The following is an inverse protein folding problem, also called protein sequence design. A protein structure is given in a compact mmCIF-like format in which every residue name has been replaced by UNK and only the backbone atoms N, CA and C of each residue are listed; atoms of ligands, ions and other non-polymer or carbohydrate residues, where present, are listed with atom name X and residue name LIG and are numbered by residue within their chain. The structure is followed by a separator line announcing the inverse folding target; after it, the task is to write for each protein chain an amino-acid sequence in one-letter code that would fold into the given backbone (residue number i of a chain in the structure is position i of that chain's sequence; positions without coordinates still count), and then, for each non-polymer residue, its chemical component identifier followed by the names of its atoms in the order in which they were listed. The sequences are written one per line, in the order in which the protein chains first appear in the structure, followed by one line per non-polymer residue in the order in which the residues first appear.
data_IF_219057073754
#
_entry.id   IF_219057073754
#
_cell.length_a   1.000
_cell.length_b   1.000
_cell.length_c   1.000
_cell.angle_alpha   90.00
_cell.angle_beta   90.00
_cell.angle_gamma   90.00
#
_symmetry.space_group_name_H-M   'P 1'
#
loop_
_entity.id
_entity.type
_entity.pdbx_description
1 polymer ?
#
# COMPACT_ATOMS: atom_id res chain seq x y z
N UNK A 1 -2.53 16.89 22.19
CA UNK A 1 -3.76 15.80 21.61
C UNK A 1 -3.02 14.81 21.47
N UNK A 2 -3.88 13.41 22.29
CA UNK A 2 -3.38 11.89 22.66
C UNK A 2 -4.06 11.24 20.83
N UNK A 3 -2.88 10.88 20.38
CA UNK A 3 -3.54 9.92 19.15
C UNK A 3 -4.51 8.68 19.61
N UNK A 4 -5.36 8.59 18.63
CA UNK A 4 -6.15 7.47 19.69
C UNK A 4 -5.72 6.04 18.46
N UNK A 5 -4.93 4.79 18.64
CA UNK A 5 -5.25 4.12 17.77
C UNK A 5 -5.63 2.47 18.46
N UNK A 6 -6.42 1.46 17.46
CA UNK A 6 -6.41 0.26 18.02
C UNK A 6 -6.48 -0.60 17.17
N UNK A 7 -5.97 -1.55 17.13
CA UNK A 7 -6.01 -3.11 16.48
C UNK A 7 -7.14 -2.98 15.72
N UNK A 8 -7.06 -3.36 14.46
CA UNK A 8 -8.86 -3.20 13.55
C UNK A 8 -8.59 -4.73 13.20
N UNK A 9 -7.65 -5.20 12.73
CA UNK A 9 -7.70 -6.63 12.15
C UNK A 9 -6.27 -7.59 12.59
N UNK A 10 -6.97 -8.21 13.95
CA UNK A 10 -6.01 -8.85 14.50
C UNK A 10 -5.31 -10.24 13.64
N UNK A 11 -4.61 -10.93 14.23
CA UNK A 11 -3.69 -12.11 13.40
C UNK A 11 -4.36 -13.56 13.80
N UNK A 12 -5.20 -13.59 14.64
CA UNK A 12 -5.83 -14.86 15.86
C UNK A 12 -6.99 -15.02 15.37
N UNK A 13 -7.32 -16.97 15.66
CA UNK A 13 -8.67 -17.01 14.76
C UNK A 13 -8.84 -17.19 13.72
N UNK A 14 -7.46 -16.88 12.80
CA UNK A 14 -7.58 -17.48 11.45
C UNK A 14 -6.59 -18.04 11.13
N UNK A 15 -6.27 -19.24 10.71
CA UNK A 15 -5.02 -20.62 10.59
C UNK A 15 -3.95 -19.27 9.13
N UNK A 16 -4.58 -18.87 7.61
CA UNK A 16 -3.62 -18.11 7.14
C UNK A 16 -3.30 -16.66 7.69
N UNK A 17 -3.67 -16.45 8.25
CA UNK A 17 -3.08 -14.84 8.67
C UNK A 17 -2.45 -15.06 10.08
N UNK A 18 -2.18 -16.33 10.56
CA UNK A 18 -1.75 -16.22 12.02
C UNK A 18 0.05 -15.95 12.46
N UNK A 19 0.33 -15.56 11.29
CA UNK A 19 1.57 -14.84 11.72
C UNK A 19 1.60 -13.29 11.69
N UNK A 20 0.84 -12.94 10.47
CA UNK A 20 1.01 -11.52 10.22
C UNK A 20 -0.30 -11.09 8.98
N UNK A 21 -0.48 -10.21 9.33
CA UNK A 21 -1.64 -8.83 8.70
C UNK A 21 -0.90 -7.73 8.42
N UNK A 22 -1.09 -7.56 6.85
CA UNK A 22 -0.13 -6.49 6.58
C UNK A 22 -0.81 -5.71 5.42
N UNK A 23 -0.32 -4.25 4.81
CA UNK A 23 -0.55 -4.21 3.92
C UNK A 23 -2.10 -3.76 3.65
N UNK A 24 -2.85 -2.73 4.31
CA UNK A 24 -4.62 -2.27 4.11
C UNK A 24 -4.35 -1.34 2.76
N UNK A 25 -5.73 -1.92 2.33
CA UNK A 25 -6.28 -1.18 0.68
C UNK A 25 -7.55 -0.98 1.32
N UNK A 26 -8.28 0.53 1.84
CA UNK A 26 -9.35 0.56 1.92
C UNK A 26 -10.38 1.47 0.82
N UNK A 27 -11.23 1.24 0.96
CA UNK A 27 -12.21 1.34 -0.18
C UNK A 27 -13.66 1.97 -0.05
N UNK A 28 -14.53 3.05 -0.11
CA UNK A 28 -16.05 3.11 -0.25
C UNK A 28 -16.30 1.69 -0.82
N UNK A 29 -17.13 1.39 0.04
CA UNK A 29 -18.18 0.50 -0.72
C UNK A 29 -18.67 1.00 -1.99
N UNK A 30 -18.67 0.11 -3.55
CA UNK A 30 -19.47 1.11 -4.47
C UNK A 30 -20.48 1.17 -4.60
N UNK A 31 -21.69 0.18 -3.84
CA UNK A 31 -22.98 -0.33 -4.05
C UNK A 31 -23.51 0.26 -2.83
N UNK A 32 -22.70 0.23 -1.28
CA UNK A 32 -23.87 1.50 -0.03
C UNK A 32 -22.67 2.34 0.43
N UNK A 33 -22.30 3.36 -0.02
CA UNK A 33 -21.83 4.60 0.74
C UNK A 33 -21.59 5.03 2.24
N UNK A 34 -22.69 3.74 2.82
CA UNK A 34 -22.71 3.01 4.36
C UNK A 34 -21.67 2.62 4.72
N UNK A 35 -20.87 2.00 3.99
CA UNK A 35 -20.05 0.73 4.14
C UNK A 35 -18.33 1.32 3.86
N UNK A 36 -17.77 0.69 4.23
CA UNK A 36 -16.07 0.68 4.06
C UNK A 36 -15.49 -0.78 3.19
N UNK A 37 -14.80 -0.71 2.56
CA UNK A 37 -14.08 -2.46 2.37
C UNK A 37 -12.64 -2.09 2.51
N UNK A 38 -12.25 -3.70 3.07
CA UNK A 38 -10.58 -3.31 2.89
C UNK A 38 -10.07 -4.66 2.63
N UNK A 39 -8.89 -4.52 1.47
CA UNK A 39 -8.38 -5.80 1.64
C UNK A 39 -7.24 -6.03 2.10
N UNK A 40 -6.31 -6.78 2.08
CA UNK A 40 -5.29 -6.99 3.52
C UNK A 40 -4.69 -8.30 2.92
N UNK A 41 -2.99 -8.44 3.17
CA UNK A 41 -2.73 -9.77 3.25
C UNK A 41 -2.72 -10.03 4.31
N UNK A 42 -2.24 -12.05 4.02
CA UNK A 42 -2.11 -12.67 5.23
C UNK A 42 -0.88 -13.60 5.23
N UNK A 43 0.29 -13.95 6.33
CA UNK A 43 0.70 -14.43 6.34
C UNK A 43 0.72 -15.87 7.38
N UNK A 44 0.67 -16.97 6.85
CA UNK A 44 0.34 -18.42 7.91
C UNK A 44 1.81 -18.73 9.21
N UNK A 45 1.43 -18.56 10.68
CA UNK A 45 2.78 -19.27 10.79
C UNK A 45 3.17 -20.58 10.59
N UNK A 46 2.24 -21.12 9.88
CA UNK A 46 2.76 -22.79 9.35
C UNK A 46 3.44 -22.67 8.27
N UNK A 47 3.66 -21.60 7.38
CA UNK A 47 4.05 -20.99 5.83
C UNK A 47 4.50 -19.91 6.03
N UNK A 48 5.59 -19.23 6.71
CA UNK A 48 5.89 -17.93 6.63
C UNK A 48 6.32 -16.94 5.94
N UNK A 49 6.63 -17.77 4.10
CA UNK A 49 7.03 -17.40 3.07
C UNK A 49 5.66 -17.01 2.51
N UNK A 50 4.99 -17.83 2.19
CA UNK A 50 3.24 -17.36 1.57
C UNK A 50 2.42 -16.83 2.17
N UNK A 51 2.28 -15.27 1.68
CA UNK A 51 1.03 -14.70 1.96
C UNK A 51 -0.45 -14.45 0.75
N UNK A 52 -1.41 -14.22 1.30
CA UNK A 52 -2.45 -14.69 0.85
C UNK A 52 -3.30 -13.46 0.69
N UNK A 53 -4.42 -13.03 0.15
CA UNK A 53 -4.85 -11.46 -0.04
C UNK A 53 -6.29 -11.94 0.86
N UNK A 54 -6.92 -11.36 1.94
CA UNK A 54 -8.27 -11.28 2.56
C UNK A 54 -9.01 -10.17 2.28
N UNK A 55 -10.07 -9.87 2.86
CA UNK A 55 -10.95 -8.64 2.31
C UNK A 55 -11.89 -9.21 3.79
N UNK A 56 -12.43 -7.52 4.21
CA UNK A 56 -13.03 -7.23 5.39
C UNK A 56 -14.00 -5.91 5.34
N UNK A 57 -15.11 -5.43 5.83
CA UNK A 57 -15.71 -4.17 6.14
C UNK A 57 -16.22 -4.05 6.93
N UNK A 58 -16.27 -2.68 6.84
CA UNK A 58 -16.58 -1.62 8.70
C UNK A 58 -17.72 -0.62 8.12
N UNK A 59 -18.43 -0.07 9.25
CA UNK A 59 -19.21 0.76 9.04
C UNK A 59 -18.41 2.08 8.73
N UNK A 60 -19.20 3.35 8.01
CA UNK A 60 -18.29 4.46 7.67
C UNK A 60 -18.64 5.26 9.49
N UNK A 61 -19.23 4.78 9.97
CA UNK A 61 -19.54 5.23 11.36
C UNK A 61 -18.63 4.44 12.40
N UNK A 62 -18.33 3.73 12.19
CA UNK A 62 -17.66 3.03 13.00
C UNK A 62 -15.87 2.56 11.99
N UNK A 63 -15.31 2.89 12.02
CA UNK A 63 -14.29 2.51 11.32
C UNK A 63 -13.17 1.92 11.82
N UNK A 64 -13.37 1.72 13.53
CA UNK A 64 -12.87 0.91 14.24
C UNK A 64 -12.93 -0.58 14.46
N UNK A 65 -13.86 -0.56 13.75
CA UNK A 65 -14.48 -2.41 13.99
C UNK A 65 -14.61 -3.20 12.59
N UNK A 66 -13.86 -3.68 12.30
CA UNK A 66 -13.77 -4.52 10.66
C UNK A 66 -14.57 -5.83 10.97
N UNK A 67 -15.27 -6.42 10.07
CA UNK A 67 -16.05 -7.60 9.88
C UNK A 67 -15.03 -8.65 8.67
N UNK A 68 -13.87 -9.48 9.15
CA UNK A 68 -13.88 -10.08 8.26
C UNK A 68 -14.48 -11.32 7.47
N UNK A 69 -14.46 -11.61 6.34
CA UNK A 69 -15.26 -12.43 5.32
C UNK A 69 -15.06 -14.04 5.86
N UNK A 70 -15.73 -14.48 5.87
CA UNK A 70 -15.32 -15.83 6.20
C UNK A 70 -14.85 -16.98 5.15
N UNK A 71 -15.05 -16.34 4.33
CA UNK A 71 -14.62 -17.19 3.05
C UNK A 71 -12.95 -16.84 2.76
N UNK A 72 -12.45 -16.05 3.93
CA UNK A 72 -11.06 -15.67 3.64
C UNK A 72 -10.14 -16.74 3.67
N UNK A 73 -8.99 -16.37 2.92
CA UNK A 73 -8.38 -15.74 2.05
C UNK A 73 -9.68 -15.82 0.60
N UNK A 74 -9.53 -14.62 0.23
CA UNK A 74 -9.51 -14.35 -0.88
C UNK A 74 -9.51 -15.07 -2.01
N UNK A 75 -7.74 -14.32 -2.24
CA UNK A 75 -7.15 -14.35 -3.54
C UNK A 75 -5.60 -15.22 -2.63
N UNK A 76 -5.30 -16.39 -3.47
CA UNK A 76 -3.98 -17.27 -3.16
C UNK A 76 -3.05 -16.86 -4.03
N UNK A 77 -1.84 -17.53 -4.05
CA UNK A 77 -1.17 -18.17 -5.21
C UNK A 77 -1.84 -18.85 -6.38
N UNK A 78 -1.29 -18.69 -7.51
CA UNK A 78 -1.35 -19.23 -8.56
C UNK A 78 -1.25 -20.66 -8.59
N UNK A 79 -1.71 -21.46 -9.24
CA UNK A 79 -2.01 -22.83 -9.25
C UNK A 79 -0.17 -23.02 -10.29
N UNK A 80 0.29 -22.34 -10.76
CA UNK A 80 1.35 -22.48 -11.88
C UNK A 80 1.34 -20.91 -12.34
N UNK A 81 2.85 -20.91 -12.48
CA UNK A 81 2.86 -19.73 -13.50
C UNK A 81 4.04 -18.27 -12.30
N UNK A 82 4.68 -17.20 -12.95
CA UNK A 82 5.02 -16.64 -12.11
C UNK A 82 5.09 -16.35 -10.51
N UNK A 83 3.80 -16.37 -10.39
CA UNK A 83 2.75 -15.79 -8.70
C UNK A 83 2.75 -17.17 -8.36
N UNK A 84 3.20 -18.28 -8.64
CA UNK A 84 2.78 -19.80 -7.67
C UNK A 84 3.31 -20.04 -6.38
N UNK A 85 4.16 -18.97 -6.02
CA UNK A 85 5.10 -19.20 -4.97
C UNK A 85 4.46 -18.08 -4.01
N UNK A 86 4.08 -17.40 -3.69
CA UNK A 86 3.51 -16.17 -3.13
C UNK A 86 3.04 -14.60 -3.80
N UNK A 87 1.54 -14.11 -2.86
CA UNK A 87 0.98 -13.12 -3.42
C UNK A 87 1.11 -11.98 -2.60
N UNK A 88 1.16 -10.91 -2.59
CA UNK A 88 1.15 -9.86 -1.76
C UNK A 88 0.29 -8.61 -2.01
N UNK A 89 -0.56 -8.68 -1.62
CA UNK A 89 -1.36 -7.00 -1.98
C UNK A 89 -0.70 -5.91 -2.05
N UNK A 90 -0.57 -5.10 -3.06
CA UNK A 90 -0.39 -3.80 -3.24
C UNK A 90 -1.25 -2.39 -3.38
N UNK A 91 -2.27 -2.77 -4.28
CA UNK A 91 -3.97 -1.72 -4.61
C UNK A 91 -5.05 -1.98 -5.02
N UNK A 92 -5.43 -1.41 -4.82
CA UNK A 92 -6.74 -1.88 -4.92
C UNK A 92 -7.25 -0.68 -6.00
N UNK A 93 -8.54 -0.56 -6.85
CA UNK A 93 -8.99 0.32 -7.48
C UNK A 93 -10.72 -0.33 -7.68
N UNK A 94 -11.45 0.64 -7.29
CA UNK A 94 -12.81 0.03 -8.33
C UNK A 94 -12.91 1.10 -9.35
N UNK A 95 -13.06 -0.06 -10.42
CA UNK A 95 -13.80 0.59 -11.99
C UNK A 95 -15.32 0.27 -12.48
N UNK A 96 -15.68 1.47 -12.00
CA UNK A 96 -16.81 2.27 -12.41
C UNK A 96 -17.45 1.49 -13.80
N UNK A 97 -16.68 1.68 -14.37
CA UNK A 97 -16.89 1.09 -16.45
C UNK A 97 -16.91 -0.18 -16.14
N UNK A 98 -15.98 -0.99 -15.80
CA UNK A 98 -16.37 -2.35 -15.57
C UNK A 98 -17.11 -3.31 -14.54
N UNK A 99 -17.59 -2.40 -13.18
CA UNK A 99 -17.89 -2.65 -12.19
C UNK A 99 -17.28 -4.21 -11.40
N UNK A 100 -16.27 -3.23 -11.20
CA UNK A 100 -14.81 -4.46 -11.01
C UNK A 100 -13.72 -3.82 -9.94
N UNK A 101 -13.24 -4.65 -8.86
CA UNK A 101 -12.31 -3.94 -8.20
C UNK A 101 -10.85 -4.65 -9.19
N UNK A 102 -10.01 -3.68 -9.71
CA UNK A 102 -8.56 -3.87 -9.73
C UNK A 102 -7.65 -3.75 -8.68
N UNK A 103 -7.20 -5.36 -8.59
CA UNK A 103 -5.91 -5.79 -7.22
C UNK A 103 -5.19 -5.53 -7.83
N UNK A 104 -4.16 -4.98 -7.54
CA UNK A 104 -2.57 -4.98 -7.71
C UNK A 104 -2.01 -6.03 -6.92
N UNK A 105 -1.45 -6.91 -7.16
CA UNK A 105 -0.51 -7.62 -6.40
C UNK A 105 0.94 -8.18 -6.57
N UNK A 106 2.05 -7.65 -5.42
CA UNK A 106 3.08 -8.79 -5.90
C UNK A 106 3.33 -10.14 -5.85
N UNK A 107 4.03 -10.82 -6.48
CA UNK A 107 4.34 -12.28 -7.00
C UNK A 107 5.36 -12.53 -7.16
N UNK A 108 5.17 -13.68 -6.97
CA UNK A 108 6.66 -14.43 -7.48
C UNK A 108 6.74 -16.51 -7.49
N UNK A 109 7.32 -16.51 -7.72
CA UNK A 109 7.68 -18.48 -7.64
C UNK A 109 8.43 -18.77 -6.54
N UNK A 110 8.89 -17.67 -6.10
CA UNK A 110 9.45 -17.85 -4.55
C UNK A 110 9.57 -17.13 -3.31
N UNK A 111 9.71 -17.21 -2.15
CA UNK A 111 9.46 -16.51 -1.27
C UNK A 111 9.75 -14.81 -1.27
N UNK A 112 10.62 -14.31 -2.32
CA UNK A 112 10.44 -12.76 -2.74
C UNK A 112 9.61 -12.67 -3.91
N UNK A 113 8.98 -11.28 -3.57
CA UNK A 113 8.05 -10.70 -4.93
C UNK A 113 8.97 -9.76 -5.40
N UNK A 114 8.66 -10.18 -6.93
CA UNK A 114 9.77 -9.92 -7.85
C UNK A 114 9.03 -9.13 -9.11
N UNK A 115 8.07 -9.30 -8.97
CA UNK A 115 6.66 -8.60 -10.04
C UNK A 115 5.59 -8.47 -9.50
N UNK A 116 4.94 -7.66 -10.53
CA UNK A 116 3.10 -7.01 -9.98
C UNK A 116 2.59 -7.23 -11.29
N UNK A 117 1.30 -8.24 -10.43
CA UNK A 117 0.30 -8.67 -10.78
C UNK A 117 -0.67 -7.54 -11.42
N UNK A 118 -1.95 -8.29 -11.84
CA UNK A 118 -3.29 -7.64 -11.88
C UNK A 118 -4.13 -8.62 -11.64
N UNK A 119 -5.30 -8.56 -10.57
CA UNK A 119 -6.28 -9.42 -10.59
C UNK A 119 -7.57 -8.25 -11.01
N UNK A 120 -8.50 -9.13 -11.70
CA UNK A 120 -10.23 -8.06 -12.22
C UNK A 120 -10.95 -9.12 -10.82
N UNK A 121 -11.69 -8.70 -10.43
CA UNK A 121 -12.96 -9.13 -9.18
C UNK A 121 -14.11 -8.54 -9.16
N UNK A 122 -14.71 -9.10 -10.24
CA UNK A 122 -16.31 -7.92 -10.66
C UNK A 122 -16.95 -7.86 -8.88
N UNK A 123 -17.63 -7.11 -8.92
CA UNK A 123 -18.31 -6.28 -7.41
C UNK A 123 -19.46 -6.85 -7.51
N UNK A 124 -20.08 -7.90 -6.75
CA UNK A 124 -21.37 -8.25 -6.48
C UNK A 124 -22.36 -7.22 -6.23
N UNK A 125 -23.58 -7.40 -5.78
CA UNK A 125 -25.03 -6.57 -5.88
C UNK A 125 -24.72 -5.78 -4.06
N UNK A 126 -23.99 -6.26 -3.45
CA UNK A 126 -23.84 -5.55 -2.40
C UNK A 126 -22.40 -4.63 -2.20
N UNK A 127 -21.68 -4.52 -3.25
CA UNK A 127 -20.48 -4.15 -3.27
C UNK A 127 -19.09 -4.66 -2.76
N UNK A 128 -19.53 -5.91 -1.70
CA UNK A 128 -18.48 -6.59 -1.17
C UNK A 128 -18.73 -8.37 -1.42
N UNK A 129 -19.66 -8.28 -0.96
CA UNK A 129 -19.84 -10.16 -1.16
C UNK A 129 -19.28 -10.71 -2.82
N UNK A 130 -18.74 -10.21 -3.36
CA UNK A 130 -18.35 -11.06 -4.45
C UNK A 130 -17.50 -11.82 -4.31
N UNK A 131 -18.55 -12.87 -5.31
CA UNK A 131 -17.88 -13.85 -5.90
C UNK A 131 -16.43 -14.66 -4.84
N UNK A 132 -17.11 -15.86 -5.51
CA UNK A 132 -16.21 -17.24 -5.03
C UNK A 132 -13.95 -16.99 -5.60
N UNK A 133 -13.58 -17.01 -5.27
CA UNK A 133 -12.19 -16.76 -5.78
C UNK A 133 -11.95 -17.76 -6.94
N UNK A 134 -12.78 -18.38 -7.81
CA UNK A 134 -12.83 -18.86 -8.86
C UNK A 134 -13.76 -17.70 -10.07
N UNK A 135 -13.55 -16.32 -9.49
CA UNK A 135 -14.61 -15.60 -10.21
C UNK A 135 -13.59 -14.49 -10.61
N UNK A 136 -12.29 -14.68 -9.56
CA UNK A 136 -11.49 -13.71 -9.64
C UNK A 136 -10.38 -14.25 -10.99
N UNK A 137 -10.26 -12.95 -11.70
CA UNK A 137 -9.93 -13.13 -13.35
C UNK A 137 -8.71 -12.75 -13.38
N UNK A 138 -7.02 -13.56 -12.91
CA UNK A 138 -5.83 -13.07 -12.98
C UNK A 138 -5.98 -12.23 -14.43
N UNK A 139 -4.68 -10.94 -14.92
CA UNK A 139 -5.04 -10.45 -15.80
C UNK A 139 -3.77 -10.80 -16.61
N UNK A 140 -4.06 -12.05 -17.84
CA UNK A 140 -2.97 -12.35 -18.46
C UNK A 140 -2.06 -13.78 -17.62
N UNK A 141 -1.20 -14.41 -18.48
CA UNK A 141 -0.69 -15.62 -18.13
C UNK A 141 0.66 -14.71 -17.49
N UNK A 142 1.47 -13.50 -17.82
CA UNK A 142 2.18 -12.60 -17.62
C UNK A 142 2.11 -11.29 -16.47
N UNK A 143 2.99 -11.03 -15.74
CA UNK A 143 2.80 -9.74 -14.69
C UNK A 143 2.66 -8.47 -15.39
N UNK A 144 1.63 -7.87 -15.07
CA UNK A 144 1.76 -6.46 -16.06
C UNK A 144 2.84 -5.32 -15.65
N UNK A 145 3.83 -5.73 -14.69
CA UNK A 145 5.06 -4.94 -14.25
C UNK A 145 6.21 -6.03 -14.43
N UNK A 146 7.32 -6.24 -15.04
CA UNK A 146 8.29 -7.07 -14.54
C UNK A 146 9.38 -6.14 -14.65
N UNK A 147 10.23 -6.81 -13.60
CA UNK A 147 12.13 -6.14 -13.84
C UNK A 147 12.35 -6.32 -15.32
N UNK A 148 13.19 -5.30 -15.09
CA UNK A 148 14.06 -4.96 -16.86
C UNK A 148 15.61 -4.88 -16.34
N UNK A 149 15.83 -6.00 -16.07
CA UNK A 149 17.63 -5.81 -15.88
C UNK A 149 18.51 -5.13 -17.09
N UNK A 150 17.77 -5.17 -18.42
CA UNK A 150 18.96 -4.34 -19.23
C UNK A 150 18.87 -2.64 -18.81
N UNK A 151 19.76 -1.89 -19.37
CA UNK A 151 19.66 -0.31 -19.63
C UNK A 151 18.54 0.18 -20.25
N UNK A 152 18.04 1.49 -19.53
CA UNK A 152 18.43 2.21 -18.44
C UNK A 152 18.34 1.88 -17.21
N UNK A 153 17.01 0.84 -17.37
CA UNK A 153 16.55 0.15 -15.68
C UNK A 153 17.29 -0.66 -14.85
N UNK A 154 18.37 -1.82 -15.40
CA UNK A 154 18.92 -2.36 -14.37
C UNK A 154 18.18 -2.91 -13.14
N UNK A 155 17.39 -3.73 -13.38
CA UNK A 155 16.17 -3.97 -12.23
C UNK A 155 16.29 -5.69 -12.22
N UNK A 156 16.49 -5.81 -10.85
CA UNK A 156 16.67 -7.75 -10.66
C UNK A 156 14.60 -7.48 -10.02
N UNK A 157 14.32 -6.76 -9.23
CA UNK A 157 13.09 -6.80 -8.60
C UNK A 157 12.20 -4.93 -8.50
N UNK A 158 10.78 -5.99 -8.91
CA UNK A 158 10.01 -4.79 -9.01
C UNK A 158 8.38 -5.31 -8.09
N UNK A 159 8.23 -4.45 -7.46
CA UNK A 159 7.13 -5.14 -6.62
C UNK A 159 6.69 -3.06 -5.60
N UNK A 160 5.22 -4.25 -4.61
CA UNK A 160 4.60 -3.01 -4.15
C UNK A 160 4.09 -1.54 -4.99
N UNK A 161 3.18 -2.03 -5.68
CA UNK A 161 2.56 -0.91 -6.46
C UNK A 161 1.75 -0.29 -5.73
N UNK A 162 1.67 1.31 -5.61
CA UNK A 162 0.41 2.54 -5.34
C UNK A 162 -0.15 2.93 -6.91
N UNK A 163 -1.40 2.72 -7.16
CA UNK A 163 -1.78 3.27 -8.08
C UNK A 163 -3.25 4.06 -8.07
N UNK A 164 -2.72 5.23 -9.08
CA UNK A 164 -3.61 6.30 -9.12
C UNK A 164 -4.70 6.30 -10.13
N UNK A 165 -5.55 6.61 -10.69
CA UNK A 165 -6.02 7.14 -11.72
C UNK A 165 -6.52 8.18 -11.82
N UNK A 166 -6.82 9.12 -12.58
CA UNK A 166 -7.24 10.33 -12.66
C UNK A 166 -7.64 11.18 -14.35
N UNK A 167 -8.69 11.76 -14.06
CA UNK A 167 -9.32 12.02 -15.45
C UNK A 167 -8.63 13.10 -16.08
N UNK A 168 -8.37 12.52 -17.88
CA UNK A 168 -7.51 13.80 -17.97
C UNK A 168 -8.12 14.46 -19.21
N UNK A 169 -8.76 16.02 -18.81
CA UNK A 169 -9.70 16.51 -19.45
C UNK A 169 -9.39 16.98 -21.04
N UNK A 170 -7.69 17.23 -21.27
CA UNK A 170 -7.35 17.19 -22.76
C UNK A 170 -7.33 16.42 -23.33
N UNK A 171 -7.14 15.32 -22.99
CA UNK A 171 -6.96 13.18 -23.64
C UNK A 171 -8.48 12.92 -23.41
N UNK A 172 -9.35 13.42 -23.19
CA UNK A 172 -10.62 13.03 -22.75
C UNK A 172 -10.66 11.47 -22.13
N UNK A 173 -9.51 11.04 -21.56
CA UNK A 173 -9.66 9.98 -20.77
C UNK A 173 -8.96 9.96 -19.65
N UNK A 174 -8.78 8.44 -19.14
CA UNK A 174 -7.91 8.34 -18.08
C UNK A 174 -6.54 8.57 -17.90
N UNK A 175 -5.91 8.77 -16.96
CA UNK A 175 -3.99 8.82 -16.96
C UNK A 175 -4.06 7.92 -15.88
N UNK A 176 -2.92 6.78 -15.98
CA UNK A 176 -3.47 5.76 -14.80
C UNK A 176 -1.67 5.98 -14.62
N UNK A 177 -1.30 6.25 -12.84
CA UNK A 177 0.30 6.40 -12.59
C UNK A 177 0.22 5.27 -11.65
N UNK A 178 1.17 4.76 -11.73
CA UNK A 178 1.87 3.10 -10.84
C UNK A 178 3.34 3.61 -10.70
N UNK A 179 3.40 3.25 -9.11
CA UNK A 179 4.76 3.82 -8.45
C UNK A 179 4.95 2.89 -7.82
N UNK A 180 6.31 1.89 -7.62
CA UNK A 180 6.77 0.84 -7.39
C UNK A 180 7.89 0.55 -7.09
N UNK A 181 8.19 -0.05 -5.96
CA UNK A 181 9.56 -0.12 -5.39
C UNK A 181 10.30 -0.99 -6.24
N UNK A 182 11.75 -0.69 -6.53
CA UNK A 182 12.86 -1.64 -7.44
C UNK A 182 14.07 -1.74 -6.57
N UNK A 183 14.64 -2.95 -6.82
CA UNK A 183 16.34 -2.81 -6.39
C UNK A 183 16.80 -3.47 -7.90
N UNK A 184 17.91 -2.44 -7.62
CA UNK A 184 18.54 -2.15 -8.82
C UNK A 184 19.75 -3.36 -8.78
N UNK A 185 20.70 -3.42 -9.67
CA UNK A 185 21.45 -4.33 -9.70
C UNK A 185 23.17 -3.26 -10.03
N UNK A 186 24.06 -3.98 -9.80
CA UNK A 186 25.39 -3.48 -9.97
C UNK A 186 25.69 -1.89 -8.99
N UNK A 187 25.56 -2.30 -7.80
CA UNK A 187 25.04 -0.93 -6.93
C UNK A 187 24.11 -0.06 -7.67
N UNK A 188 23.32 -0.07 -8.02
CA UNK A 188 21.97 0.94 -8.07
C UNK A 188 21.15 0.65 -6.79
N UNK A 189 20.96 1.94 -5.95
CA UNK A 189 20.38 1.53 -4.30
C UNK A 189 19.00 1.60 -5.03
N UNK A 190 18.11 0.69 -3.85
CA UNK A 190 16.45 0.47 -4.10
C UNK A 190 16.07 2.00 -3.99
N UNK A 191 14.55 2.21 -4.73
CA UNK A 191 14.14 3.79 -5.10
C UNK A 191 13.20 3.61 -5.16
N UNK A 192 11.82 4.57 -5.53
CA UNK A 192 10.95 4.26 -6.18
C UNK A 192 10.76 5.20 -7.75
N UNK A 193 10.33 4.21 -8.76
CA UNK A 193 10.05 4.42 -10.11
C UNK A 193 8.21 4.82 -10.10
N UNK A 194 8.23 5.24 -11.34
CA UNK A 194 7.07 5.43 -12.25
C UNK A 194 7.01 4.77 -13.30
N UNK A 195 5.53 3.94 -13.58
CA UNK A 195 4.99 3.49 -14.98
C UNK A 195 3.39 4.13 -14.96
N UNK A 196 3.27 4.46 -16.21
CA UNK A 196 2.01 5.14 -16.69
C UNK A 196 1.41 4.18 -17.96
N UNK A 197 0.23 4.26 -17.61
CA UNK A 197 -1.13 3.37 -18.58
C UNK A 197 -2.13 4.49 -18.64
N UNK A 198 -2.82 3.70 -20.19
CA UNK A 198 -3.92 4.48 -20.43
C UNK A 198 -5.34 3.62 -19.84
N UNK A 199 -5.18 2.34 -19.36
CA UNK A 199 -5.67 1.19 -19.05
C UNK A 199 -5.69 0.50 -18.10
N UNK A 200 -5.22 1.07 -17.03
CA UNK A 200 -4.36 0.61 -15.89
C UNK A 200 -3.87 -1.51 -16.57
N UNK A 201 -3.58 -1.73 -17.49
CA UNK A 201 -3.70 -3.26 -17.85
C UNK A 201 -2.14 -3.41 -18.37
N UNK A 202 -1.95 -2.20 -19.15
CA UNK A 202 -0.46 -2.01 -20.22
C UNK A 202 -0.41 -0.92 -19.58
N UNK A 203 1.52 -1.06 -18.89
CA UNK A 203 2.16 -0.27 -18.32
C UNK A 203 3.68 0.08 -19.17
N UNK A 204 3.94 1.52 -19.04
CA UNK A 204 5.07 1.90 -19.46
C UNK A 204 5.89 2.39 -18.66
N UNK A 205 6.73 2.12 -18.24
CA UNK A 205 7.97 2.40 -17.26
C UNK A 205 8.53 3.97 -17.89
N UNK A 206 8.72 5.04 -16.81
CA UNK A 206 8.88 5.91 -17.26
C UNK A 206 10.50 6.27 -16.56
N UNK A 207 11.35 6.41 -17.94
CA UNK A 207 12.80 6.42 -17.37
C UNK A 207 13.61 8.13 -16.98
N UNK A 208 12.44 9.03 -17.32
CA UNK A 208 13.12 10.48 -17.09
C UNK A 208 12.37 10.89 -16.20
N UNK A 209 11.46 10.15 -15.47
CA UNK A 209 11.26 11.32 -13.87
C UNK A 209 11.95 11.43 -13.50
N UNK A 210 12.39 12.61 -12.93
CA UNK A 210 12.75 13.62 -11.77
C UNK A 210 13.79 13.33 -11.00
N UNK A 211 14.70 12.30 -11.67
CA UNK A 211 16.15 11.65 -11.21
C UNK A 211 17.34 12.78 -12.13
N UNK A 212 18.13 13.51 -11.43
CA UNK A 212 19.17 14.87 -12.22
C UNK A 212 20.35 13.73 -12.25
N UNK A 213 20.25 12.38 -12.28
CA UNK A 213 21.18 10.92 -12.46
C UNK A 213 20.72 10.43 -13.60
N UNK A 214 19.39 10.59 -14.22
CA UNK A 214 19.08 10.13 -15.16
C UNK A 214 18.36 8.57 -15.20
N UNK A 215 18.26 8.05 -13.44
CA UNK A 215 17.91 6.43 -13.50
C UNK A 215 16.28 6.16 -13.45
N UNK A 216 15.23 7.67 -13.62
CA UNK A 216 14.16 7.64 -13.35
C UNK A 216 13.59 6.79 -12.07
N UNK A 217 14.52 7.68 -11.02
CA UNK A 217 14.08 7.94 -9.54
C UNK A 217 13.28 8.72 -9.12
N UNK A 218 11.95 8.34 -8.65
CA UNK A 218 11.02 9.57 -7.62
C UNK A 218 12.39 9.89 -6.45
N UNK A 219 12.10 9.32 -5.53
CA UNK A 219 13.16 8.96 -4.78
C UNK A 219 14.48 7.78 -4.34
N UNK A 220 15.24 8.63 -3.99
CA UNK A 220 16.67 8.23 -4.04
C UNK A 220 16.90 7.41 -1.83
N UNK A 221 17.14 6.09 -2.25
CA UNK A 221 17.29 5.40 -1.16
C UNK A 221 18.74 5.56 -0.59
N UNK A 222 19.19 5.64 0.59
CA UNK A 222 20.57 6.14 1.05
C UNK A 222 20.88 5.11 1.79
N UNK A 223 22.71 4.94 1.76
CA UNK A 223 22.72 3.82 2.41
C UNK A 223 22.32 3.53 3.43
N UNK A 224 21.69 2.71 4.32
CA UNK A 224 21.07 2.13 5.15
C UNK A 224 19.92 2.72 5.67
N UNK A 225 18.77 3.55 4.69
CA UNK A 225 17.84 3.59 4.49
C UNK A 225 16.87 3.63 3.36
N UNK A 226 15.92 2.64 3.41
CA UNK A 226 15.35 1.89 2.11
C UNK A 226 13.98 3.20 2.28
N UNK A 227 13.33 2.85 0.75
CA UNK A 227 11.76 3.62 1.07
C UNK A 227 11.24 2.42 -0.03
N UNK A 228 10.20 2.27 0.66
CA UNK A 228 8.80 1.37 0.16
C UNK A 228 7.54 2.41 0.25
N UNK A 229 6.50 1.87 -0.36
CA UNK A 229 5.48 2.54 -0.61
C UNK A 229 3.96 1.83 -0.33
N UNK A 230 2.83 2.20 -0.24
CA UNK A 230 1.50 1.70 -0.30
C UNK A 230 0.44 2.17 -0.53
N UNK A 231 0.53 3.54 -0.49
CA UNK A 231 -0.73 4.45 -1.15
C UNK A 231 -0.55 5.24 -1.99
N UNK A 232 -0.76 5.67 -2.93
CA UNK A 232 -1.25 7.50 -3.76
C UNK A 232 -2.24 8.02 -3.97
N UNK A 233 -2.97 8.75 -3.18
CA UNK A 233 -4.13 9.68 -3.63
C UNK A 233 -3.59 11.28 -4.00
N UNK A 234 -4.49 11.59 -4.21
CA UNK A 234 -4.91 12.91 -5.13
C UNK A 234 -5.49 13.90 -3.70
N UNK A 235 -5.59 14.65 -3.20
CA UNK A 235 -5.90 15.84 -2.55
C UNK A 235 -6.25 16.88 -3.19
N UNK A 236 -7.24 17.59 -3.63
CA UNK A 236 -6.87 18.68 -4.60
C UNK A 236 -6.46 18.77 -5.89
N UNK A 237 -5.16 19.52 -5.91
CA UNK A 237 -3.86 19.29 -6.60
C UNK A 237 -2.70 19.00 -6.32
N UNK A 238 -2.54 18.44 -4.92
CA UNK A 238 -1.37 17.83 -4.29
C UNK A 238 -1.78 16.32 -4.89
N UNK A 239 -0.26 15.73 -4.85
CA UNK A 239 -0.27 14.13 -4.53
C UNK A 239 0.32 13.94 -3.42
N UNK A 240 0.05 12.52 -2.76
CA UNK A 240 0.41 12.15 -1.33
C UNK A 240 0.45 10.94 -1.90
N UNK A 241 1.93 10.60 -1.15
CA UNK A 241 2.34 8.85 -1.29
C UNK A 241 2.68 8.79 0.27
N UNK A 242 1.62 7.54 0.82
CA UNK A 242 2.23 7.14 1.62
C UNK A 242 3.36 6.17 1.60
N UNK A 243 4.51 6.73 2.28
CA UNK A 243 5.72 5.55 2.39
C UNK A 243 6.01 5.34 3.37
N UNK A 244 6.92 4.24 3.72
CA UNK A 244 7.63 3.59 4.79
C UNK A 244 9.10 3.89 4.90
N UNK A 245 9.61 4.08 6.16
CA UNK A 245 10.95 4.60 5.90
C UNK A 245 11.85 3.24 7.17
N UNK A 246 12.85 2.79 6.09
CA UNK A 246 13.46 1.66 7.19
C UNK A 246 14.33 1.27 6.55
N UNK A 247 15.15 0.31 7.33
CA UNK A 247 15.66 0.15 8.55
C UNK A 247 16.19 1.59 9.11
N UNK A 248 15.88 2.05 10.00
CA UNK A 248 16.78 3.10 10.60
C UNK A 248 18.35 2.72 11.44
N UNK A 249 18.68 3.17 12.55
CA UNK A 249 19.54 2.70 13.03
C UNK A 249 19.45 1.90 14.11
N UNK A 250 17.95 2.17 14.61
CA UNK A 250 17.90 1.42 15.30
C UNK A 250 16.70 -0.22 15.03
N UNK A 251 16.69 -0.25 13.44
CA UNK A 251 15.83 -1.63 12.55
C UNK A 251 14.67 -1.17 12.77
N UNK A 252 14.07 -0.21 12.29
CA UNK A 252 13.16 0.08 12.69
C UNK A 252 12.22 0.59 11.51
N UNK A 253 11.44 0.05 11.02
CA UNK A 253 10.20 0.72 10.05
C UNK A 253 9.06 1.36 10.56
N UNK A 254 9.15 2.77 10.16
CA UNK A 254 7.97 4.14 9.75
C UNK A 254 7.26 4.52 8.89
N UNK A 255 6.41 5.31 9.25
CA UNK A 255 5.77 5.46 8.11
C UNK A 255 6.11 6.96 8.04
N UNK A 256 6.16 7.22 6.58
CA UNK A 256 6.54 8.39 6.25
C UNK A 256 5.64 8.83 5.02
N UNK A 257 5.51 10.42 5.01
CA UNK A 257 4.36 10.96 3.63
C UNK A 257 5.53 11.80 2.39
N UNK A 258 5.51 11.73 1.31
CA UNK A 258 5.78 12.80 0.20
C UNK A 258 4.86 13.15 -0.39
N UNK A 259 5.10 14.48 -0.75
CA UNK A 259 4.05 15.43 -1.37
C UNK A 259 4.71 15.89 -2.86
N UNK A 260 3.77 16.05 -3.77
CA UNK A 260 3.94 17.10 -4.62
C UNK A 260 2.85 17.79 -5.37
N UNK A 261 3.42 18.54 -5.97
CA UNK A 261 2.03 19.02 -7.25
C UNK A 261 1.91 18.51 -7.90
N UNK A 262 3.36 17.48 -8.53
CA UNK A 262 2.97 17.26 -10.04
C UNK A 262 3.73 15.41 -9.86
N UNK A 263 2.73 14.61 -10.42
CA UNK A 263 2.92 12.83 -10.18
C UNK A 263 4.31 12.81 -10.54
N UNK A 264 5.53 13.11 -11.28
CA UNK A 264 6.55 13.01 -11.93
C UNK A 264 7.68 13.05 -11.27
N UNK A 265 7.25 14.23 -10.82
CA UNK A 265 8.70 15.18 -10.28
C UNK A 265 8.01 16.52 -8.87
N UNK A 266 9.46 17.08 -8.19
CA UNK A 266 8.86 18.01 -7.12
C UNK A 266 8.28 17.08 -5.78
N UNK A 267 8.73 15.77 -5.86
CA UNK A 267 8.61 15.04 -4.60
C UNK A 267 9.23 15.68 -3.48
N UNK A 268 8.62 15.85 -2.18
CA UNK A 268 9.30 16.69 -0.79
C UNK A 268 8.87 15.15 0.06
N UNK A 269 9.65 14.59 0.94
CA UNK A 269 9.43 13.96 2.00
C UNK A 269 9.08 14.84 2.63
N UNK A 270 7.51 14.67 3.93
CA UNK A 270 7.66 14.75 5.08
C UNK A 270 7.87 14.11 5.93
N UNK A 271 8.99 15.05 7.21
CA UNK A 271 9.16 13.48 8.19
C UNK A 271 8.06 13.61 9.60
N UNK A 272 7.29 12.70 9.22
CA UNK A 272 5.98 11.98 10.19
C UNK A 272 7.02 11.23 11.06
N UNK A 273 8.12 11.40 11.50
CA UNK A 273 8.38 10.92 12.87
C UNK A 273 8.31 11.79 14.13
N UNK A 274 7.87 13.08 13.89
CA UNK A 274 7.58 14.24 14.74
C UNK A 274 6.62 13.72 15.05
N UNK A 275 5.83 13.60 14.17
CA UNK A 275 4.11 12.73 14.59
C UNK A 275 4.07 11.52 15.72
N UNK A 276 5.01 10.30 15.06
CA UNK A 276 5.38 8.93 15.39
C UNK A 276 5.82 9.26 17.16
N UNK A 277 6.72 9.75 17.34
CA UNK A 277 8.17 9.69 18.26
C UNK A 277 7.61 10.59 19.63
N UNK A 278 7.12 11.91 19.34
CA UNK A 278 6.51 12.76 20.31
C UNK A 278 5.25 12.45 20.65
N UNK A 279 4.42 12.51 20.16
CA UNK A 279 2.87 11.98 20.17
C UNK A 279 2.46 10.88 20.53
N UNK A 280 2.93 9.81 20.22
CA UNK A 280 2.46 7.91 20.18
C UNK A 280 3.33 7.40 21.54
N UNK A 281 4.12 8.43 21.85
CA UNK A 281 4.91 7.58 23.36
C UNK A 281 3.78 7.73 24.45
N UNK A 282 3.08 8.95 24.03
CA UNK A 282 2.28 9.02 25.18
C UNK A 282 0.74 8.21 25.08
N UNK A 283 0.45 7.42 24.36
CA UNK A 283 -0.50 6.67 24.13
C UNK A 283 -0.16 5.39 24.44
N UNK A 284 1.12 4.91 23.99
CA UNK A 284 1.71 3.78 24.39
C UNK A 284 3.01 3.79 25.05
N UNK A 285 2.75 4.73 26.69
CA UNK A 285 3.79 4.28 27.54
C UNK A 285 4.41 3.20 28.31
N UNK A 286 3.23 2.33 28.22
CA UNK A 286 3.25 0.84 28.47
C UNK A 286 3.65 0.03 26.96
N UNK A 287 3.89 0.62 25.78
CA UNK A 287 3.41 -0.41 24.96
C UNK A 287 4.90 -0.46 23.56
N UNK A 288 5.08 -0.77 23.47
CA UNK A 288 6.14 -1.92 22.50
C UNK A 288 5.51 -2.23 21.24
N UNK A 289 4.76 -0.86 20.47
CA UNK A 289 4.91 -1.10 19.20
C UNK A 289 6.79 -0.52 18.67
N UNK A 290 6.83 -1.22 18.12
CA UNK A 290 8.72 -1.32 17.38
C UNK A 290 8.45 -0.90 16.52
N UNK A 291 7.80 -1.76 15.41
CA UNK A 291 7.64 -1.23 13.67
C UNK A 291 6.48 -0.78 13.20
N UNK A 292 5.88 0.24 12.91
CA UNK A 292 4.66 0.83 12.24
C UNK A 292 5.18 0.75 10.63
N UNK A 293 4.52 0.37 9.84
CA UNK A 293 5.04 -0.11 8.43
C UNK A 293 3.75 0.31 7.56
N UNK A 294 3.48 -0.16 6.25
CA UNK A 294 2.65 -0.55 5.17
C UNK A 294 1.54 1.04 5.12
N UNK A 295 1.97 2.47 5.42
CA UNK A 295 1.13 3.41 5.75
C UNK A 295 -0.26 3.69 4.62
N UNK A 296 -1.56 3.62 4.94
CA UNK A 296 -2.00 4.29 4.47
C UNK A 296 -3.34 5.24 4.93
N UNK A 297 -3.41 6.75 4.18
CA UNK A 297 -4.23 7.50 4.89
C UNK A 297 -5.69 7.29 3.78
N UNK A 298 -7.21 7.55 4.62
CA UNK A 298 -8.04 7.80 4.15
C UNK A 298 -9.17 8.60 5.26
N UNK A 299 -9.44 9.44 4.26
CA UNK A 299 -10.97 9.99 5.06
C UNK A 299 -12.17 9.63 4.89
N UNK A 300 -12.60 9.10 6.27
CA UNK A 300 -13.76 8.68 6.87
C UNK A 300 -14.42 10.00 7.49
N UNK A 301 -16.07 10.26 6.69
CA UNK A 301 -16.82 10.81 7.49
C UNK A 301 -16.39 12.52 7.91
N UNK A 302 -15.34 12.90 7.00
CA UNK A 302 -14.26 14.06 6.69
C UNK A 302 -13.49 14.11 7.57
N UNK A 303 -13.02 13.14 8.47
CA UNK A 303 -11.63 13.05 9.39
C UNK A 303 -10.81 12.22 8.89
N UNK A 304 -9.69 12.08 8.59
CA UNK A 304 -8.08 11.33 8.62
C UNK A 304 -8.00 10.31 9.48
N UNK A 305 -7.77 9.19 8.76
CA UNK A 305 -6.96 8.21 9.52
C UNK A 305 -5.63 7.43 9.14
N UNK A 306 -5.01 6.88 10.06
CA UNK A 306 -3.93 6.25 9.25
C UNK A 306 -4.48 4.76 9.63
N UNK A 307 -4.58 4.00 8.97
CA UNK A 307 -4.41 2.35 8.69
C UNK A 307 -2.60 1.77 8.45
N UNK A 308 -2.32 1.11 9.22
CA UNK A 308 -0.78 0.52 8.81
C UNK A 308 -0.45 -0.70 9.35
N UNK A 309 -0.17 -1.40 9.31
CA UNK A 309 0.49 -2.42 9.83
C UNK A 309 1.80 -2.02 11.04
N UNK A 310 1.36 -2.63 12.70
CA UNK A 310 2.29 -2.51 13.25
C UNK A 310 2.89 -3.74 14.32
N UNK A 311 3.51 -3.87 14.64
CA UNK A 311 4.07 -4.66 15.65
C UNK A 311 5.17 -4.77 17.26
N UNK A 312 5.11 -4.85 17.95
CA UNK A 312 5.98 -4.92 19.21
C UNK A 312 7.44 -5.78 18.83
N UNK A 313 8.61 -4.77 19.65
CA UNK A 313 9.34 -5.24 18.76
C UNK A 313 10.20 -7.07 18.97
N UNK A 314 10.45 -7.62 18.19
CA UNK A 314 10.53 -9.12 17.77
C UNK A 314 11.93 -9.58 18.62
N UNK A 315 11.59 -10.25 19.27
CA UNK A 315 12.91 -11.05 20.40
C UNK A 315 13.67 -11.14 19.44
N UNK A 316 14.33 -11.13 18.50
CA UNK A 316 14.89 -11.55 17.21
C UNK A 316 15.91 -10.20 16.48
N UNK A 317 14.86 -9.03 16.92
CA UNK A 317 14.81 -7.99 16.46
C UNK A 317 15.02 -8.25 14.61
N UNK A 318 14.43 -9.02 13.93
CA UNK A 318 14.13 -9.06 12.67
C UNK A 318 12.71 -8.98 12.52
N UNK A 319 12.28 -8.32 11.44
CA UNK A 319 10.39 -7.84 11.09
C UNK A 319 9.91 -8.80 10.39
N UNK A 320 10.46 -9.82 10.54
CA UNK A 320 10.12 -10.75 9.92
C UNK A 320 9.45 -11.78 11.00
N UNK A 321 10.16 -11.87 12.14
CA UNK A 321 9.74 -12.59 13.43
C UNK A 321 8.15 -11.44 14.08
N UNK A 322 7.86 -10.29 13.56
CA UNK A 322 7.51 -9.63 14.09
C UNK A 322 5.97 -10.25 14.18
N UNK A 323 4.84 -10.33 15.10
CA UNK A 323 3.83 -10.34 14.82
C UNK A 323 2.80 -9.37 14.83
N UNK A 324 2.31 -8.97 13.44
CA UNK A 324 1.88 -7.76 12.94
C UNK A 324 0.45 -7.67 12.44
N UNK A 325 0.32 -6.45 13.48
CA UNK A 325 -1.33 -6.55 12.76
C UNK A 325 -1.73 -5.22 12.51
N UNK A 326 -3.03 -4.74 11.91
CA UNK A 326 -3.30 -4.01 11.14
C UNK A 326 -3.75 -2.95 12.13
N UNK A 327 -3.28 -1.91 12.13
CA UNK A 327 -4.09 -0.90 13.40
C UNK A 327 -4.75 0.38 12.86
N UNK A 328 -5.73 1.02 13.08
CA UNK A 328 -6.17 1.82 12.53
C UNK A 328 -5.73 3.11 13.76
N UNK A 329 -5.50 4.39 13.52
CA UNK A 329 -5.09 5.73 14.17
C UNK A 329 -5.73 6.84 13.39
N UNK A 330 -6.63 7.33 14.85
CA UNK A 330 -6.81 8.73 14.67
C UNK A 330 -5.82 9.99 14.67
N UNK A 331 -5.26 10.44 14.05
CA UNK A 331 -3.71 10.75 13.84
C UNK A 331 -4.63 12.33 14.00
N UNK A 332 -5.49 12.67 14.05
CA UNK A 332 -5.81 14.09 14.28
C UNK A 332 -4.98 15.18 12.37
N UNK A 333 -4.50 14.48 12.10
CA UNK A 333 -4.62 15.38 10.21
C UNK A 333 -5.69 16.01 9.90
N UNK A 334 -5.39 17.29 9.31
CA UNK A 334 -6.28 17.89 8.98
C UNK A 334 -5.84 18.69 7.43
N UNK A 335 -6.42 18.45 6.33
CA UNK A 335 -6.00 18.75 5.13
C UNK A 335 -7.06 19.93 4.86
N UNK A 336 -6.47 21.18 4.64
CA UNK A 336 -7.37 22.34 4.44
C UNK A 336 -7.16 22.52 2.73
N UNK A 337 -8.28 22.77 2.04
CA UNK A 337 -8.11 23.34 0.67
C UNK A 337 -8.19 24.90 0.76
N UNK A 338 -7.51 25.77 0.15
CA UNK A 338 -6.79 26.77 0.01
C UNK A 338 -6.93 27.53 -0.80
N UNK A 339 -7.30 28.78 -0.94
CA UNK A 339 -7.30 29.16 -2.42
C UNK A 339 -5.35 29.23 -3.13
N UNK A 340 -5.24 28.86 -3.70
CA UNK A 340 -4.18 28.49 -4.55
C UNK A 340 -3.45 27.37 -4.13
N UNK A 341 -4.06 26.43 -3.51
CA UNK A 341 -3.35 25.10 -3.15
C UNK A 341 -3.99 24.56 -1.81
N UNK A 342 -4.05 23.56 -1.89
CA UNK A 342 -4.52 22.32 -0.60
C UNK A 342 -2.97 22.52 0.53
N UNK A 343 -3.09 22.51 1.78
CA UNK A 343 -2.09 22.27 2.51
C UNK A 343 -2.45 21.25 3.71
N UNK A 344 -1.22 20.13 3.76
CA UNK A 344 -1.68 19.60 4.54
C UNK A 344 -1.12 20.22 6.09
N UNK A 345 -1.60 20.39 7.18
CA UNK A 345 -1.71 20.38 8.46
C UNK A 345 -1.45 19.13 9.35
N UNK A 346 0.13 19.28 9.58
CA UNK A 346 -0.02 18.64 10.91
C UNK A 346 -0.22 19.28 11.92
N UNK A 347 -0.41 18.26 12.94
CA UNK A 347 -1.10 18.65 14.51
C UNK A 347 0.23 19.19 14.73
N UNK A 348 0.51 20.86 15.14
CA UNK A 348 0.89 21.71 15.94
C UNK A 348 2.29 20.39 17.89
N UNK A 349 2.58 20.83 18.17
CA UNK A 349 3.52 20.05 19.29
C UNK A 349 3.24 20.21 20.24
#
# INVERSE_FOLDING_TARGET
MKVRGKVVIDRTGRAWQSQQVEEPCILPNPKDPGRLVMFYSGVSAANRTVATIGKAWARVEDPWTWHQDENNPFLGPGQQGWDAGTIRLDAVLYIPEEDAYYIYYSGATGPIHDRIGLAICPVGADGYSAVTAAEVIRWGDAPVLAPEPAAPFFEEMVSQAAVLREWNAAAQGWDWHLYYSYRGRDGILPGIRRATSRDGKKWTKQWHDADPRGMGQIFHSTPGAYYEWHQIIKIGRTYVLCIEVGPDAGRRWRPGLAVSLHPAQGWVQLNLDLLLQTKWTGLYSDSTLYHVATPALYQIGGQWYLFAQACARPASNNYIDGSWELWCFDCGLAIESLPGGDRLHLPGP
#
